data_IF_243841682120
#
_entry.id   IF_243841682120
#
_cell.length_a   1.000
_cell.length_b   1.000
_cell.length_c   1.000
_cell.angle_alpha   90.00
_cell.angle_beta   90.00
_cell.angle_gamma   90.00
#
_symmetry.space_group_name_H-M   'P 1'
#
loop_
_entity.id
_entity.type
_entity.pdbx_description
1 polymer ?
#
# COMPACT_ATOMS: atom_id res chain seq x y z
N UNK A 1 -57.87 -26.39 0.35
CA UNK A 1 -57.87 -27.14 1.98
C UNK A 1 -56.87 -26.52 2.59
N UNK A 2 -57.26 -25.34 3.19
CA UNK A 2 -57.62 -25.07 4.33
C UNK A 2 -55.94 -25.17 5.26
N UNK A 3 -55.39 -24.08 6.27
CA UNK A 3 -55.60 -23.41 6.93
C UNK A 3 -55.06 -24.02 8.34
N UNK A 4 -54.40 -23.02 8.49
CA UNK A 4 -54.10 -23.05 10.14
C UNK A 4 -53.10 -22.03 10.34
N UNK A 5 -53.47 -21.08 11.01
CA UNK A 5 -52.85 -19.72 11.80
C UNK A 5 -52.38 -20.26 13.06
N UNK A 6 -51.18 -19.94 13.67
CA UNK A 6 -51.43 -19.57 15.33
C UNK A 6 -50.65 -18.36 15.36
N UNK A 7 -51.01 -17.03 15.95
CA UNK A 7 -50.68 -16.36 16.39
C UNK A 7 -50.03 -16.89 18.04
N UNK A 8 -48.66 -16.42 18.33
CA UNK A 8 -48.86 -15.80 19.46
C UNK A 8 -47.98 -14.42 19.53
N UNK A 9 -48.71 -13.59 21.04
CA UNK A 9 -48.51 -12.48 20.84
C UNK A 9 -47.32 -12.02 22.28
N UNK A 10 -47.02 -10.54 22.03
CA UNK A 10 -46.36 -9.86 23.40
C UNK A 10 -45.91 -10.21 23.97
N UNK A 11 -44.85 -9.32 24.34
CA UNK A 11 -44.67 -8.94 25.86
C UNK A 11 -43.65 -7.66 25.58
N UNK A 12 -44.01 -6.21 25.46
CA UNK A 12 -43.05 -5.09 25.72
C UNK A 12 -42.72 -5.19 27.34
N UNK A 13 -41.56 -5.00 27.74
CA UNK A 13 -40.97 -4.29 29.10
C UNK A 13 -40.47 -3.05 28.88
N UNK A 14 -40.81 -1.97 28.75
CA UNK A 14 -40.60 -0.48 28.75
C UNK A 14 -39.65 -0.16 30.42
N UNK A 15 -38.47 -0.11 30.17
CA UNK A 15 -37.72 0.46 31.01
C UNK A 15 -37.90 2.13 31.23
N UNK A 16 -38.41 3.04 31.82
CA UNK A 16 -38.16 4.48 32.30
C UNK A 16 -37.57 4.69 32.70
N UNK A 17 -36.20 5.00 32.73
CA UNK A 17 -35.52 5.98 33.26
C UNK A 17 -35.45 7.45 33.26
N UNK A 18 -36.20 7.59 34.66
CA UNK A 18 -36.19 9.50 35.08
C UNK A 18 -34.95 9.74 35.22
N UNK A 19 -34.43 11.41 34.39
CA UNK A 19 -33.45 11.82 34.70
C UNK A 19 -34.30 12.95 35.20
N UNK A 20 -34.22 13.41 36.77
CA UNK A 20 -34.24 14.84 37.56
C UNK A 20 -33.91 15.55 36.56
N UNK A 21 -34.23 16.49 36.26
CA UNK A 21 -33.49 18.08 36.03
C UNK A 21 -33.73 19.13 37.19
N UNK A 22 -32.60 19.32 38.18
CA UNK A 22 -32.86 20.31 38.47
C UNK A 22 -31.80 21.82 37.61
N UNK A 23 -32.85 22.91 37.68
CA UNK A 23 -32.56 24.05 37.08
C UNK A 23 -31.81 24.76 37.83
N UNK A 24 -30.35 25.18 37.46
CA UNK A 24 -29.71 26.36 38.37
C UNK A 24 -29.43 27.39 36.98
N UNK A 25 -30.48 28.65 36.94
CA UNK A 25 -29.87 29.56 36.19
C UNK A 25 -28.81 30.21 36.81
N UNK A 26 -27.62 30.67 36.24
CA UNK A 26 -26.48 31.58 36.39
C UNK A 26 -26.73 32.48 35.16
N UNK A 27 -26.77 34.01 35.42
CA UNK A 27 -26.11 35.40 34.32
C UNK A 27 -24.78 35.06 33.59
N UNK A 28 -24.83 35.32 32.31
CA UNK A 28 -24.42 35.34 31.44
C UNK A 28 -22.68 36.76 31.31
N UNK A 29 -21.96 35.60 31.56
CA UNK A 29 -20.79 36.25 30.98
C UNK A 29 -20.17 35.91 29.61
N UNK A 30 -20.29 36.89 28.62
CA UNK A 30 -19.44 36.77 27.63
C UNK A 30 -18.31 36.59 27.77
N UNK A 31 -17.85 35.71 27.37
CA UNK A 31 -16.62 35.64 27.60
C UNK A 31 -16.29 34.55 26.24
N UNK A 32 -15.52 35.67 25.15
CA UNK A 32 -14.91 34.57 23.98
C UNK A 32 -14.17 33.49 24.04
N UNK A 33 -14.55 32.41 23.61
CA UNK A 33 -13.78 31.49 23.40
C UNK A 33 -12.98 31.61 22.29
N UNK A 34 -11.83 31.85 22.43
CA UNK A 34 -10.60 31.57 21.76
C UNK A 34 -10.77 29.28 21.52
N UNK A 35 -11.63 29.62 20.08
CA UNK A 35 -11.29 27.92 19.88
C UNK A 35 -9.60 27.53 19.51
N UNK A 36 -9.14 27.01 20.40
CA UNK A 36 -7.65 26.06 20.24
C UNK A 36 -8.91 24.68 20.40
N UNK A 37 -9.28 24.35 18.86
CA UNK A 37 -9.66 23.04 18.89
C UNK A 37 -8.20 22.30 18.50
N UNK A 38 -7.42 21.85 19.35
CA UNK A 38 -6.26 21.11 18.98
C UNK A 38 -6.52 19.90 18.84
N UNK A 39 -5.96 19.77 17.53
CA UNK A 39 -6.26 17.68 17.77
C UNK A 39 -5.77 17.04 18.49
N UNK A 40 -6.82 16.56 18.94
CA UNK A 40 -6.03 15.56 19.95
C UNK A 40 -5.07 14.35 19.01
N UNK A 41 -3.75 14.02 19.99
CA UNK A 41 -2.83 13.23 19.67
C UNK A 41 -3.55 11.76 19.50
N UNK A 42 -3.47 11.46 18.41
CA UNK A 42 -4.01 9.88 17.69
C UNK A 42 -2.87 9.14 17.50
N UNK A 43 -2.97 8.01 17.47
CA UNK A 43 -1.41 6.43 17.42
C UNK A 43 -2.10 6.21 15.90
N UNK A 44 -0.98 6.32 15.27
CA UNK A 44 -0.49 5.62 13.78
C UNK A 44 -1.19 4.12 14.27
N UNK A 45 -1.54 3.97 12.88
CA UNK A 45 -1.63 2.32 12.26
C UNK A 45 -0.49 1.78 11.82
N UNK A 46 0.53 2.30 11.96
CA UNK A 46 1.91 1.92 10.96
C UNK A 46 2.38 0.63 11.59
N UNK A 47 3.27 -0.23 11.04
CA UNK A 47 3.68 -1.54 11.49
C UNK A 47 4.83 -0.89 12.10
N UNK A 48 5.64 -1.39 12.70
CA UNK A 48 6.76 -1.35 13.52
C UNK A 48 8.30 -2.69 12.75
N UNK A 49 8.51 -2.52 12.18
CA UNK A 49 9.27 -2.93 11.54
C UNK A 49 11.34 -2.89 12.47
N UNK A 50 11.46 -3.58 13.36
CA UNK A 50 12.37 -3.45 14.03
C UNK A 50 13.80 -3.40 13.52
N UNK A 51 13.96 -4.52 12.46
CA UNK A 51 15.05 -4.48 11.49
C UNK A 51 15.42 -3.25 10.67
N UNK A 52 14.30 -2.48 10.39
CA UNK A 52 14.27 -1.10 9.37
C UNK A 52 14.85 0.17 10.34
N UNK A 53 14.43 0.04 11.25
CA UNK A 53 14.50 1.25 12.34
C UNK A 53 13.48 1.50 13.32
N UNK A 54 12.38 0.71 12.93
CA UNK A 54 11.61 0.54 13.86
C UNK A 54 10.15 1.04 12.78
N UNK A 55 9.12 1.77 13.80
CA UNK A 55 7.85 2.31 13.37
C UNK A 55 8.33 3.55 12.12
N UNK A 56 9.14 4.06 12.73
CA UNK A 56 9.30 5.64 12.08
C UNK A 56 9.92 5.39 10.37
N UNK A 57 10.28 4.48 10.05
CA UNK A 57 10.68 4.18 8.79
C UNK A 57 9.74 3.74 8.12
N UNK A 58 9.47 3.96 6.86
CA UNK A 58 8.55 3.72 5.85
C UNK A 58 8.94 2.29 5.12
N UNK A 59 7.90 1.22 5.66
CA UNK A 59 8.61 -0.14 4.38
C UNK A 59 8.27 0.56 2.95
N UNK A 60 9.39 0.30 2.37
CA UNK A 60 9.75 0.33 0.40
C UNK A 60 10.00 -0.78 -0.03
N UNK A 61 9.46 -1.77 -0.50
CA UNK A 61 9.08 -2.88 -0.73
C UNK A 61 9.58 -3.22 -2.33
N UNK A 62 10.90 -4.36 -2.37
CA UNK A 62 10.69 -4.65 -3.84
C UNK A 62 10.33 -6.22 -4.12
N UNK A 63 9.11 -6.25 -4.81
CA UNK A 63 7.62 -7.34 -4.99
C UNK A 63 8.86 -8.59 -6.54
N UNK A 64 9.12 -9.60 -5.91
CA UNK A 64 9.61 -10.02 -6.70
C UNK A 64 11.78 -9.84 -6.65
N UNK A 65 11.39 -10.89 -5.53
CA UNK A 65 13.25 -10.32 -4.81
C UNK A 65 14.21 -11.27 -5.42
N UNK A 66 15.37 -11.00 -5.49
CA UNK A 66 16.63 -11.77 -5.64
C UNK A 66 16.30 -13.07 -5.99
N UNK A 67 16.32 -13.73 -7.07
CA UNK A 67 16.08 -15.60 -7.66
C UNK A 67 17.42 -16.15 -8.53
N UNK A 68 17.83 -17.25 -8.48
CA UNK A 68 18.71 -18.36 -9.08
C UNK A 68 18.08 -18.57 -9.93
N UNK A 69 18.46 -18.08 -11.71
CA UNK A 69 18.15 -19.07 -12.85
C UNK A 69 18.83 -19.90 -12.85
N UNK A 70 20.44 -19.58 -12.65
CA UNK A 70 20.93 -20.98 -13.20
C UNK A 70 21.36 -21.66 -14.65
N UNK A 71 20.73 -20.50 -15.47
CA UNK A 71 19.86 -21.31 -16.83
C UNK A 71 20.58 -20.21 -17.97
N UNK A 72 21.07 -20.71 -18.83
CA UNK A 72 21.23 -20.33 -20.02
C UNK A 72 20.37 -20.62 -21.59
N UNK A 73 19.85 -19.61 -22.08
CA UNK A 73 19.11 -20.35 -23.43
C UNK A 73 19.22 -18.80 -25.07
N UNK A 74 19.58 -19.31 -25.87
CA UNK A 74 19.68 -18.87 -27.00
C UNK A 74 20.73 -17.88 -27.19
N UNK A 75 22.01 -17.86 -26.24
CA UNK A 75 23.27 -17.58 -26.09
C UNK A 75 23.54 -16.34 -25.25
N UNK A 76 21.93 -16.74 -23.96
CA UNK A 76 21.77 -15.67 -23.18
C UNK A 76 22.23 -16.47 -22.38
N UNK A 77 23.28 -15.40 -20.96
CA UNK A 77 23.72 -16.57 -19.98
C UNK A 77 22.97 -15.61 -18.71
N UNK A 78 22.09 -16.02 -17.77
CA UNK A 78 21.05 -15.44 -16.83
C UNK A 78 21.84 -15.34 -15.30
N UNK A 79 21.61 -14.30 -15.20
CA UNK A 79 22.20 -14.15 -13.63
C UNK A 79 22.44 -14.96 -12.53
N UNK A 80 23.21 -15.43 -11.35
CA UNK A 80 22.37 -15.54 -10.16
C UNK A 80 22.26 -14.35 -9.64
N UNK A 81 21.09 -13.49 -9.18
CA UNK A 81 20.55 -11.95 -8.51
C UNK A 81 20.72 -12.33 -6.98
N UNK A 82 21.00 -13.88 -5.97
CA UNK A 82 20.97 -13.61 -5.20
C UNK A 82 22.64 -13.55 -4.55
N UNK A 83 23.19 -12.33 -4.95
CA UNK A 83 24.98 -11.78 -4.82
C UNK A 83 24.98 -10.69 -4.05
N UNK A 84 26.23 -10.27 -3.58
CA UNK A 84 26.41 -8.91 -2.89
C UNK A 84 25.96 -7.93 -4.18
N UNK A 85 25.98 -7.88 -5.47
CA UNK A 85 25.83 -6.79 -6.50
C UNK A 85 24.76 -6.35 -6.61
N UNK A 86 23.89 -7.29 -6.80
CA UNK A 86 22.13 -6.88 -6.39
C UNK A 86 21.38 -6.51 -4.88
N UNK A 87 22.06 -7.49 -4.55
CA UNK A 87 21.77 -6.86 -2.79
C UNK A 87 22.27 -5.36 -2.83
N UNK A 88 23.51 -4.75 -3.39
CA UNK A 88 23.88 -3.27 -3.30
C UNK A 88 22.66 -2.63 -4.44
N UNK A 89 22.55 -3.22 -5.39
CA UNK A 89 21.50 -2.56 -5.77
C UNK A 89 20.29 -1.83 -5.62
N UNK A 90 19.72 -2.89 -4.72
CA UNK A 90 18.61 -2.94 -4.19
C UNK A 90 18.43 -1.48 -3.00
N UNK A 91 19.61 -1.92 -2.32
CA UNK A 91 20.19 -0.71 -1.14
C UNK A 91 20.54 0.84 -2.01
N UNK A 92 21.04 0.68 -2.72
CA UNK A 92 21.34 1.63 -3.45
C UNK A 92 19.99 2.78 -3.91
N UNK A 93 18.78 1.51 -4.38
CA UNK A 93 17.59 2.19 -5.12
C UNK A 93 16.78 2.81 -4.00
N UNK A 94 17.09 2.85 -2.29
CA UNK A 94 16.52 2.96 -1.36
C UNK A 94 15.44 2.15 -1.20
N UNK A 95 15.40 1.03 -1.72
CA UNK A 95 14.54 -0.45 -1.17
C UNK A 95 14.98 -1.33 0.25
N UNK A 96 14.25 -0.89 1.21
CA UNK A 96 14.70 -1.66 2.01
C UNK A 96 14.03 -2.61 2.76
N UNK A 97 13.19 -2.95 1.92
CA UNK A 97 12.02 -4.80 2.42
C UNK A 97 12.11 -5.39 0.80
N UNK A 98 12.15 -6.75 0.97
CA UNK A 98 11.38 -7.63 -0.34
C UNK A 98 10.86 -8.54 0.07
N UNK A 99 9.66 -8.62 -1.40
CA UNK A 99 9.06 -9.59 -0.98
C UNK A 99 9.59 -10.91 -1.88
N UNK A 100 8.89 -12.51 -1.56
CA UNK A 100 9.73 -13.24 -2.35
C UNK A 100 7.96 -14.06 -2.99
N UNK A 101 7.75 -13.56 -4.17
CA UNK A 101 6.60 -14.02 -4.69
C UNK A 101 6.25 -15.24 -5.27
N UNK A 102 7.19 -15.66 -5.99
CA UNK A 102 7.57 -17.21 -6.73
C UNK A 102 7.86 -18.26 -6.31
N UNK A 103 7.46 -19.49 -6.29
CA UNK A 103 7.46 -20.41 -5.47
C UNK A 103 8.67 -21.42 -6.96
N UNK A 104 8.65 -21.10 -7.93
CA UNK A 104 8.98 -21.35 -9.22
C UNK A 104 10.76 -21.28 -9.19
N UNK A 105 10.97 -20.23 -8.40
CA UNK A 105 12.54 -19.43 -9.01
C UNK A 105 13.35 -20.14 -7.53
N UNK A 106 13.22 -21.22 -7.07
CA UNK A 106 14.04 -22.05 -6.25
C UNK A 106 14.17 -21.55 -4.80
N UNK A 107 13.09 -21.71 -4.14
CA UNK A 107 13.30 -20.63 -2.74
C UNK A 107 13.56 -22.10 -2.03
N UNK A 108 14.42 -22.62 -2.02
CA UNK A 108 15.23 -24.03 -1.11
C UNK A 108 15.69 -23.37 0.00
N UNK A 109 15.67 -23.70 1.70
CA UNK A 109 16.08 -23.53 2.76
C UNK A 109 17.11 -22.99 2.48
N UNK A 110 18.12 -23.16 1.70
CA UNK A 110 19.54 -22.75 1.68
C UNK A 110 19.53 -21.35 1.15
N UNK A 111 19.33 -21.09 -0.28
CA UNK A 111 18.63 -19.84 -0.81
C UNK A 111 18.03 -18.93 0.44
N UNK A 112 17.10 -19.26 0.87
CA UNK A 112 16.51 -18.08 1.78
C UNK A 112 17.64 -17.96 2.42
N UNK A 113 18.00 -18.63 3.33
CA UNK A 113 19.33 -18.16 4.33
C UNK A 113 20.31 -17.65 3.59
N UNK A 114 20.46 -17.66 2.27
CA UNK A 114 21.51 -16.72 1.71
C UNK A 114 21.10 -15.19 1.66
N UNK A 115 19.65 -15.63 1.26
CA UNK A 115 19.29 -13.90 1.20
C UNK A 115 19.03 -13.16 2.27
N UNK A 116 18.81 -14.17 3.59
CA UNK A 116 18.62 -13.39 4.60
C UNK A 116 20.51 -12.84 5.20
N UNK A 117 21.36 -13.78 5.03
CA UNK A 117 22.53 -13.23 5.41
C UNK A 117 22.51 -11.50 4.36
N UNK A 118 22.60 -12.06 2.88
CA UNK A 118 22.41 -10.75 2.49
C UNK A 118 22.19 -9.58 3.24
N UNK A 119 20.27 -10.36 2.98
CA UNK A 119 19.92 -8.67 3.69
C UNK A 119 20.41 -8.27 5.34
N UNK A 120 20.95 -9.15 6.22
CA UNK A 120 21.52 -8.27 6.94
C UNK A 120 22.95 -7.29 6.91
N UNK A 121 23.61 -7.91 5.57
CA UNK A 121 24.71 -7.47 5.21
C UNK A 121 24.26 -5.88 4.48
N UNK A 122 23.25 -6.37 3.87
CA UNK A 122 22.43 -4.32 2.97
C UNK A 122 21.67 -3.61 3.65
N UNK A 123 20.94 -4.25 4.63
CA UNK A 123 20.05 -3.54 5.46
C UNK A 123 18.46 -4.10 5.16
N UNK A 124 18.65 -4.67 4.34
CA UNK A 124 17.34 -5.26 3.58
C UNK A 124 16.79 -6.26 4.54
N UNK A 125 15.30 -6.16 4.72
CA UNK A 125 14.31 -6.97 5.51
C UNK A 125 13.86 -7.96 4.60
N UNK A 126 13.52 -8.96 4.82
CA UNK A 126 12.86 -9.97 4.07
C UNK A 126 11.74 -11.06 4.40
N UNK A 127 10.77 -10.85 3.64
CA UNK A 127 9.55 -11.64 3.71
C UNK A 127 9.47 -13.23 2.95
N UNK A 128 9.96 -13.76 3.87
CA UNK A 128 10.82 -14.91 3.02
C UNK A 128 9.28 -15.84 3.24
N UNK A 129 9.57 -16.52 1.71
CA UNK A 129 8.66 -17.10 0.99
C UNK A 129 9.56 -19.01 0.54
N UNK A 130 9.09 -19.83 1.15
CA UNK A 130 9.98 -21.08 1.27
C UNK A 130 8.80 -21.61 0.50
N UNK A 131 9.62 -22.43 -0.61
CA UNK A 131 8.91 -23.79 -0.75
C UNK A 131 7.90 -24.47 -0.36
N UNK A 132 9.11 -25.70 0.38
CA UNK A 132 9.01 -26.67 1.39
C UNK A 132 7.46 -26.45 2.32
N UNK A 133 7.16 -25.00 2.84
CA UNK A 133 6.84 -24.68 3.80
C UNK A 133 5.08 -24.49 3.03
N UNK A 134 5.46 -23.87 2.08
CA UNK A 134 4.17 -23.72 1.28
C UNK A 134 3.21 -24.78 0.56
N UNK A 135 4.38 -26.10 0.26
CA UNK A 135 4.08 -27.17 0.06
C UNK A 135 3.26 -27.77 1.14
N UNK A 136 3.42 -27.79 2.29
CA UNK A 136 3.38 -28.47 3.36
C UNK A 136 1.83 -27.92 3.58
N UNK A 137 1.21 -26.44 3.41
CA UNK A 137 0.01 -25.91 3.38
C UNK A 137 -0.63 -26.16 2.52
N UNK A 138 -0.27 -26.64 1.32
CA UNK A 138 -1.00 -27.52 0.02
C UNK A 138 -1.49 -28.64 0.80
N UNK A 139 -0.53 -29.05 1.84
CA UNK A 139 -1.00 -30.57 2.00
C UNK A 139 -1.96 -30.52 3.03
N UNK A 140 -2.83 -31.27 2.70
CA UNK A 140 -4.56 -31.50 3.94
C UNK A 140 -3.78 -32.27 5.13
N UNK A 141 -2.58 -32.97 5.20
CA UNK A 141 -2.66 -33.92 5.88
C UNK A 141 -1.62 -32.94 7.42
N UNK A 142 -1.19 -31.75 6.79
CA UNK A 142 0.02 -31.04 8.11
C UNK A 142 -0.86 -29.84 8.21
N UNK A 143 -0.08 -29.54 9.63
CA UNK A 143 -1.07 -28.73 10.69
C UNK A 143 -0.35 -27.41 10.47
N UNK A 144 -1.27 -25.64 11.30
CA UNK A 144 -0.35 -24.67 10.99
C UNK A 144 0.73 -25.00 12.12
N UNK A 145 0.67 -25.83 13.06
CA UNK A 145 1.70 -25.51 13.87
C UNK A 145 3.17 -26.29 13.55
N UNK A 146 2.88 -27.63 12.35
CA UNK A 146 4.20 -27.99 12.15
C UNK A 146 4.65 -27.16 11.22
N UNK A 147 4.12 -26.30 10.44
CA UNK A 147 4.28 -25.62 8.97
C UNK A 147 5.05 -24.41 9.67
N UNK A 148 4.75 -23.52 10.68
CA UNK A 148 4.71 -22.59 11.63
C UNK A 148 6.41 -22.67 12.88
N UNK A 149 6.61 -24.18 13.01
CA UNK A 149 7.69 -24.55 13.37
C UNK A 149 9.12 -24.50 12.53
N UNK A 150 9.10 -24.94 11.20
CA UNK A 150 10.03 -24.82 10.06
C UNK A 150 10.18 -23.51 10.17
N UNK A 151 9.21 -22.51 10.15
CA UNK A 151 9.83 -21.02 10.11
C UNK A 151 10.78 -20.60 10.91
N UNK A 152 10.20 -21.10 12.35
CA UNK A 152 11.26 -20.43 13.26
C UNK A 152 13.00 -20.75 12.82
N UNK A 153 13.55 -21.62 11.93
CA UNK A 153 14.78 -21.82 12.01
C UNK A 153 15.35 -20.65 11.42
N UNK A 154 14.41 -19.58 10.59
CA UNK A 154 15.00 -18.43 9.74
C UNK A 154 14.82 -16.53 11.05
N UNK A 155 14.25 -16.91 12.68
CA UNK A 155 14.03 -16.24 13.27
C UNK A 155 15.50 -15.99 13.73
N UNK A 156 16.66 -16.76 13.60
CA UNK A 156 18.06 -16.19 14.13
C UNK A 156 18.62 -15.06 13.02
N UNK A 157 17.64 -14.73 11.87
CA UNK A 157 18.69 -13.46 11.32
C UNK A 157 17.98 -12.47 11.36
N UNK A 158 18.36 -11.22 11.67
CA UNK A 158 18.12 -10.08 12.03
C UNK A 158 17.05 -9.69 11.08
N UNK A 159 16.94 -9.94 9.53
CA UNK A 159 16.78 -9.52 8.59
C UNK A 159 15.20 -10.27 8.12
N UNK A 160 15.25 -11.43 8.69
CA UNK A 160 14.22 -11.91 8.89
C UNK A 160 12.58 -11.35 9.43
N UNK A 161 12.09 -10.84 8.39
CA UNK A 161 10.82 -9.30 8.49
C UNK A 161 9.17 -10.37 8.70
N UNK A 162 9.57 -11.53 8.63
CA UNK A 162 8.06 -12.07 7.79
C UNK A 162 8.13 -13.16 7.39
N UNK A 163 6.86 -13.58 7.22
CA UNK A 163 6.45 -14.83 6.28
C UNK A 163 5.36 -13.95 5.11
N UNK A 164 5.57 -14.09 3.75
CA UNK A 164 4.75 -14.10 2.59
C UNK A 164 3.58 -15.47 2.42
N UNK A 165 2.97 -14.95 2.66
CA UNK A 165 1.48 -16.25 3.11
C UNK A 165 1.30 -16.81 1.82
N UNK A 166 0.33 -16.01 1.22
CA UNK A 166 -0.40 -16.15 -0.70
C UNK A 166 -0.71 -14.80 -1.42
N UNK A 167 -0.63 -15.01 -2.53
CA UNK A 167 -0.66 -13.86 -3.30
C UNK A 167 -2.07 -14.34 -3.46
N UNK A 168 -3.10 -13.15 -3.88
CA UNK A 168 -4.04 -13.03 -4.80
C UNK A 168 -5.26 -14.58 -4.25
N UNK A 169 -5.43 -14.78 -2.60
CA UNK A 169 -5.95 -15.23 -2.07
C UNK A 169 -7.37 -15.73 -2.87
N UNK A 170 -7.83 -16.82 -2.82
CA UNK A 170 -8.70 -17.40 -3.56
C UNK A 170 -9.93 -17.37 -2.37
N UNK A 171 -11.05 -17.15 -2.59
CA UNK A 171 -12.22 -17.10 -1.63
C UNK A 171 -13.24 -18.00 -1.83
N UNK A 172 -14.49 -18.10 -1.40
CA UNK A 172 -15.72 -18.20 -1.98
C UNK A 172 -16.69 -17.61 -3.15
N UNK A 173 -16.09 -16.50 -2.98
CA UNK A 173 -16.52 -15.13 -4.21
C UNK A 173 -15.63 -15.01 -4.94
N UNK A 174 -14.54 -15.90 -4.87
CA UNK A 174 -13.42 -15.66 -6.35
C UNK A 174 -12.31 -16.62 -6.27
N UNK A 175 -12.97 -17.65 -7.33
CA UNK A 175 -12.15 -19.16 -7.99
C UNK A 175 -11.71 -18.90 -9.32
N UNK A 176 -10.20 -18.88 -9.32
CA UNK A 176 -9.98 -19.30 -10.96
C UNK A 176 -9.62 -21.22 -10.76
N UNK A 177 -9.21 -21.47 -9.89
CA UNK A 177 -8.89 -23.09 -9.38
C UNK A 177 -9.34 -23.31 -8.14
N UNK A 178 -9.12 -24.40 -8.12
CA UNK A 178 -9.71 -24.84 -6.73
C UNK A 178 -8.61 -24.45 -5.43
N UNK A 179 -8.37 -23.71 -5.39
CA UNK A 179 -7.60 -22.74 -4.09
C UNK A 179 -8.77 -21.96 -3.54
N UNK A 180 -10.03 -22.07 -3.33
CA UNK A 180 -10.63 -21.24 -2.05
C UNK A 180 -10.11 -22.21 -0.62
N UNK A 181 -10.64 -23.73 -1.06
CA UNK A 181 -9.78 -24.45 0.10
C UNK A 181 -9.03 -23.97 1.18
N UNK A 182 -7.91 -23.49 0.60
CA UNK A 182 -6.81 -23.32 0.76
C UNK A 182 -6.54 -21.98 1.74
N UNK A 183 -7.39 -21.01 1.89
CA UNK A 183 -7.86 -19.89 2.73
C UNK A 183 -8.17 -20.42 4.29
N UNK A 184 -8.57 -21.30 4.57
CA UNK A 184 -8.83 -21.73 5.83
C UNK A 184 -7.66 -22.25 6.34
N UNK A 185 -6.43 -22.63 5.79
CA UNK A 185 -5.34 -22.91 6.18
C UNK A 185 -4.44 -21.89 6.18
N UNK A 186 -4.16 -21.27 5.54
CA UNK A 186 -3.61 -20.06 5.59
C UNK A 186 -3.94 -19.06 6.94
N UNK A 187 -5.30 -18.71 7.07
CA UNK A 187 -5.69 -18.24 8.51
C UNK A 187 -5.10 -18.62 9.55
N UNK A 188 -5.17 -20.32 9.70
CA UNK A 188 -4.98 -21.17 10.76
C UNK A 188 -3.42 -21.00 10.78
N UNK A 189 -2.25 -20.55 9.71
CA UNK A 189 -1.07 -20.46 9.98
C UNK A 189 -0.60 -18.99 10.51
N UNK A 190 -1.51 -17.97 9.66
CA UNK A 190 -1.29 -16.78 10.03
C UNK A 190 -1.34 -16.35 11.61
N UNK A 191 -2.73 -17.22 12.05
CA UNK A 191 -2.75 -17.07 13.23
C UNK A 191 -1.93 -17.91 14.44
N UNK A 192 -1.01 -18.88 14.21
CA UNK A 192 -0.06 -19.11 14.85
C UNK A 192 1.07 -18.37 14.62
N UNK A 193 1.55 -18.06 13.56
CA UNK A 193 2.99 -17.08 13.30
C UNK A 193 2.79 -15.88 14.19
N UNK A 194 1.42 -14.79 13.61
CA UNK A 194 1.49 -13.54 14.04
C UNK A 194 1.17 -14.02 15.55
N UNK A 195 0.25 -14.77 16.31
CA UNK A 195 -0.06 -14.26 17.87
C UNK A 195 1.04 -15.40 18.93
N UNK A 196 1.28 -16.61 18.21
CA UNK A 196 1.92 -17.05 19.04
C UNK A 196 3.95 -17.54 18.87
N UNK A 197 3.74 -16.80 17.81
CA UNK A 197 5.53 -17.12 17.39
C UNK A 197 5.90 -15.27 17.17
N UNK A 198 4.98 -14.23 16.90
CA UNK A 198 4.71 -12.82 16.53
C UNK A 198 5.73 -12.67 15.62
N UNK A 199 5.33 -13.34 14.70
CA UNK A 199 5.83 -13.49 13.06
C UNK A 199 5.03 -12.38 12.08
N UNK A 200 5.39 -11.61 11.38
CA UNK A 200 4.53 -10.65 10.60
C UNK A 200 3.81 -11.84 9.43
N UNK A 201 2.47 -12.09 9.50
CA UNK A 201 2.20 -12.56 7.93
C UNK A 201 1.64 -11.66 6.54
N UNK A 202 2.11 -11.90 5.59
CA UNK A 202 1.79 -10.82 4.45
C UNK A 202 1.43 -11.58 3.52
N UNK A 203 0.58 -11.16 2.88
CA UNK A 203 -0.60 -11.14 1.51
C UNK A 203 -0.70 -10.10 0.78
N UNK A 204 -1.03 -10.10 -0.47
CA UNK A 204 -1.84 -8.98 -1.49
C UNK A 204 -2.95 -9.71 -1.66
N UNK A 205 -3.96 -8.54 -2.00
CA UNK A 205 -5.07 -8.94 -2.70
C UNK A 205 -5.39 -8.08 -3.98
N UNK A 206 -5.74 -8.51 -4.95
CA UNK A 206 -5.67 -8.25 -6.05
C UNK A 206 -7.13 -7.21 -6.27
N UNK A 207 -6.91 -6.60 -7.44
CA UNK A 207 -8.06 -5.26 -7.60
C UNK A 207 -9.45 -5.54 -8.22
N UNK A 208 -9.82 -5.00 -8.13
CA UNK A 208 -11.48 -5.16 -8.14
C UNK A 208 -11.93 -5.70 -9.81
N UNK A 209 -11.11 -5.39 -10.53
CA UNK A 209 -10.80 -5.01 -11.90
C UNK A 209 -11.37 -6.76 -12.66
N UNK A 210 -10.37 -7.71 -11.49
CA UNK A 210 -10.67 -9.12 -11.79
C UNK A 210 -12.00 -9.76 -11.30
N UNK A 211 -12.80 -8.85 -11.08
CA UNK A 211 -13.98 -9.30 -10.92
C UNK A 211 -15.31 -8.61 -11.63
N UNK A 212 -14.67 -8.31 -13.03
CA UNK A 212 -15.47 -7.54 -13.72
C UNK A 212 -16.37 -6.68 -12.97
N UNK A 213 -15.14 -5.83 -12.24
CA UNK A 213 -15.57 -4.26 -11.30
C UNK A 213 -16.99 -4.28 -10.64
N UNK A 214 -17.24 -5.49 -10.11
CA UNK A 214 -18.18 -5.91 -9.02
C UNK A 214 -17.92 -5.50 -7.89
N UNK A 215 -18.05 -4.12 -7.36
CA UNK A 215 -18.03 -3.65 -6.47
C UNK A 215 -18.56 -4.30 -4.93
N UNK A 216 -20.01 -5.22 -5.04
CA UNK A 216 -20.44 -5.93 -4.01
C UNK A 216 -19.69 -6.66 -3.74
N UNK A 217 -19.13 -7.75 -5.04
CA UNK A 217 -18.51 -9.00 -4.83
C UNK A 217 -16.90 -8.93 -4.15
N UNK A 218 -16.78 -7.45 -4.74
CA UNK A 218 -15.15 -7.40 -4.07
C UNK A 218 -15.14 -6.89 -2.79
N UNK A 219 -15.95 -5.95 -2.27
CA UNK A 219 -16.06 -6.02 -0.98
C UNK A 219 -16.15 -7.23 0.51
N UNK A 220 -17.39 -8.41 -0.73
CA UNK A 220 -17.20 -9.66 0.13
C UNK A 220 -15.99 -10.36 0.14
N UNK A 221 -15.23 -10.12 -1.11
CA UNK A 221 -14.00 -11.05 -1.04
C UNK A 221 -12.87 -10.77 -0.28
N UNK A 222 -12.44 -9.20 -0.04
CA UNK A 222 -11.74 -8.58 0.89
C UNK A 222 -12.04 -8.69 2.28
N UNK A 223 -13.66 -8.66 2.78
CA UNK A 223 -13.93 -9.07 3.76
C UNK A 223 -13.60 -10.72 4.55
N UNK A 224 -13.67 -11.55 3.49
CA UNK A 224 -13.57 -12.76 3.83
C UNK A 224 -12.00 -13.25 4.22
N UNK A 225 -11.30 -12.31 2.95
CA UNK A 225 -9.84 -12.69 3.54
C UNK A 225 -9.72 -12.17 4.33
N UNK A 226 -9.72 -10.96 5.07
CA UNK A 226 -9.74 -10.08 6.29
C UNK A 226 -9.69 -10.95 7.40
N UNK A 227 -11.08 -11.38 7.28
CA UNK A 227 -11.92 -12.25 8.77
C UNK A 227 -10.94 -13.36 8.51
N UNK A 228 -10.24 -14.15 7.60
CA UNK A 228 -9.52 -15.70 7.74
C UNK A 228 -8.33 -15.63 7.85
N UNK A 229 -7.30 -14.77 7.39
CA UNK A 229 -6.24 -14.04 7.53
C UNK A 229 -5.82 -13.59 8.81
N UNK A 230 -6.75 -12.46 8.98
CA UNK A 230 -6.40 -11.67 10.31
C UNK A 230 -5.32 -10.73 9.82
N UNK A 231 -4.98 -10.13 8.83
CA UNK A 231 -3.82 -9.47 8.35
C UNK A 231 -3.01 -8.45 9.39
N UNK A 232 -1.95 -8.05 9.74
CA UNK A 232 -1.66 -6.51 10.10
C UNK A 232 -1.28 -5.70 9.01
N UNK A 233 -1.23 -5.79 8.11
CA UNK A 233 -1.48 -5.29 6.81
C UNK A 233 -1.76 -5.87 5.95
N UNK A 234 -2.55 -4.64 5.26
CA UNK A 234 -3.64 -5.18 4.07
C UNK A 234 -2.85 -4.19 3.08
N UNK A 235 -2.61 -4.92 2.36
CA UNK A 235 -2.04 -4.76 0.45
C UNK A 235 -2.54 -5.35 -0.13
N UNK A 236 -3.05 -4.26 -1.25
CA UNK A 236 -2.93 -4.94 -2.67
C UNK A 236 -2.71 -4.01 -3.91
N UNK A 237 -2.72 -5.02 -5.06
CA UNK A 237 -2.57 -4.37 -6.49
C UNK A 237 -3.31 -3.59 -7.17
N UNK A 238 -3.06 -2.30 -7.85
CA UNK A 238 -4.04 -2.32 -8.93
C UNK A 238 -2.80 -0.99 -9.50
N UNK A 239 -3.19 -1.46 -11.17
CA UNK A 239 -1.70 -0.70 -12.10
C UNK A 239 -2.72 0.14 -12.89
N UNK A 240 -3.11 1.67 -12.71
CA UNK A 240 -3.86 2.38 -12.82
C UNK A 240 -3.79 3.37 -14.34
N UNK A 241 -2.87 2.60 -14.75
CA UNK A 241 -2.50 3.32 -16.35
C UNK A 241 -3.42 3.01 -17.66
N UNK A 242 -3.94 1.55 -17.25
CA UNK A 242 -4.77 1.29 -18.53
C UNK A 242 -6.65 2.04 -18.21
N UNK A 243 -6.58 2.07 -16.99
CA UNK A 243 -7.53 2.95 -16.60
C UNK A 243 -7.59 4.42 -17.18
N UNK A 244 -6.04 5.10 -16.53
CA UNK A 244 -6.08 6.29 -16.74
C UNK A 244 -6.22 6.67 -18.69
N UNK A 245 -5.42 5.81 -19.90
CA UNK A 245 -5.54 5.71 -21.23
C UNK A 245 -6.86 5.63 -21.71
N UNK A 246 -8.03 4.73 -20.71
CA UNK A 246 -9.29 4.70 -20.95
C UNK A 246 -10.14 5.97 -20.50
N UNK A 247 -9.51 6.53 -19.94
CA UNK A 247 -9.75 8.05 -19.34
C UNK A 247 -11.54 8.04 -17.90
N UNK A 248 -11.16 7.06 -17.55
CA UNK A 248 -11.55 6.76 -15.78
C UNK A 248 -11.38 6.10 -15.30
N UNK A 249 -10.55 6.57 -14.04
CA UNK A 249 -9.95 6.45 -12.73
C UNK A 249 -10.65 6.23 -12.47
N UNK A 250 -12.04 6.26 -11.85
CA UNK A 250 -13.44 6.45 -10.42
C UNK A 250 -12.91 5.32 -10.18
N UNK A 251 -12.89 4.06 -10.62
CA UNK A 251 -12.46 2.18 -9.96
C UNK A 251 -11.15 2.82 -9.22
N UNK A 252 -9.94 2.80 -10.35
CA UNK A 252 -9.06 2.70 -9.30
C UNK A 252 -8.66 3.54 -7.60
N UNK A 253 -9.34 4.46 -7.76
CA UNK A 253 -9.80 5.57 -6.29
C UNK A 253 -11.20 5.03 -5.63
N UNK A 254 -11.60 4.41 -6.08
CA UNK A 254 -12.94 3.59 -5.21
C UNK A 254 -12.36 2.08 -4.47
N UNK A 255 -11.74 1.89 -5.28
CA UNK A 255 -10.50 0.32 -4.97
C UNK A 255 -9.31 1.17 -3.56
N UNK A 256 -8.77 1.99 -3.95
CA UNK A 256 -8.09 2.76 -2.70
C UNK A 256 -8.86 3.08 -1.60
N UNK A 257 -9.47 3.32 -1.70
CA UNK A 257 -10.61 4.59 -0.57
C UNK A 257 -11.38 2.99 -0.23
N UNK A 258 -11.61 1.97 -0.76
CA UNK A 258 -12.39 0.96 -0.04
C UNK A 258 -11.10 -0.39 0.94
N UNK A 259 -9.67 0.16 0.42
CA UNK A 259 -8.49 -0.49 1.20
C UNK A 259 -8.21 0.13 2.03
N UNK A 260 -8.03 1.68 1.99
CA UNK A 260 -7.92 2.51 3.12
C UNK A 260 -9.16 2.05 4.22
N UNK A 261 -10.70 2.25 4.19
CA UNK A 261 -11.38 2.45 4.87
C UNK A 261 -11.90 0.74 5.79
N UNK A 262 -11.43 -0.33 4.78
CA UNK A 262 -11.01 -1.94 5.63
C UNK A 262 -9.76 -1.50 6.49
N UNK A 263 -9.19 -1.13 6.16
CA UNK A 263 -7.29 -1.04 7.35
C UNK A 263 -8.18 -0.38 8.42
N UNK A 264 -8.88 0.76 8.05
CA UNK A 264 -9.08 1.96 9.40
C UNK A 264 -9.98 1.12 10.14
N UNK A 265 -10.92 0.78 9.75
CA UNK A 265 -12.14 -0.28 10.55
C UNK A 265 -11.44 -1.34 11.59
N UNK A 266 -9.83 -2.11 11.02
CA UNK A 266 -9.36 -2.90 11.49
C UNK A 266 -8.12 -2.55 12.32
N UNK A 267 -8.00 -1.10 12.40
CA UNK A 267 -6.76 -0.44 13.12
C UNK A 267 -5.20 -1.19 12.46
N UNK A 268 -5.00 -1.29 11.29
CA UNK A 268 -4.23 -1.73 10.45
C UNK A 268 -3.78 -0.60 9.84
N UNK A 269 -2.69 -0.77 8.77
CA UNK A 269 -1.83 0.35 7.62
C UNK A 269 -2.57 -0.70 6.49
N UNK A 270 -2.75 0.11 5.57
CA UNK A 270 -2.37 -0.30 4.13
C UNK A 270 -1.36 0.05 3.20
N UNK A 271 -0.69 -1.04 2.46
CA UNK A 271 0.49 -0.64 1.54
C UNK A 271 -0.05 -0.97 0.09
N UNK A 272 0.58 -0.27 -0.86
CA UNK A 272 -0.49 -0.18 -2.24
C UNK A 272 1.16 -0.59 -2.93
N UNK A 273 0.51 -1.28 -4.13
CA UNK A 273 1.97 -1.64 -5.69
C UNK A 273 1.74 -0.12 -6.13
N UNK A 274 3.30 -0.31 -6.88
CA UNK A 274 3.60 0.63 -7.41
C UNK A 274 3.50 -0.02 -8.90
N UNK A 275 3.36 0.20 -10.56
CA UNK A 275 3.81 -0.15 -11.42
C UNK A 275 4.87 0.46 -11.55
N UNK A 276 6.02 -0.38 -12.09
CA UNK A 276 6.87 -0.39 -11.90
C UNK A 276 7.97 -0.91 -13.62
N UNK A 277 7.11 -1.19 -14.36
CA UNK A 277 6.77 -2.18 -15.07
C UNK A 277 5.87 -1.64 -16.29
N UNK A 278 5.78 -2.66 -17.45
CA UNK A 278 4.38 -2.88 -18.25
C UNK A 278 3.27 -3.36 -17.43
N UNK A 279 2.02 -3.31 -18.10
CA UNK A 279 0.83 -4.27 -17.59
C UNK A 279 0.83 -5.34 -18.06
N UNK A 280 0.29 -5.94 -18.22
CA UNK A 280 0.29 -7.54 -18.07
C UNK A 280 -1.61 -7.29 -19.09
N UNK A 281 -1.58 -7.72 -20.38
CA UNK A 281 -3.42 -8.08 -20.43
C UNK A 281 -3.73 -9.52 -20.25
N UNK A 282 -4.47 -9.82 -19.23
CA UNK A 282 -4.63 -11.23 -18.36
C UNK A 282 -4.94 -12.36 -19.37
N UNK A 283 -5.82 -11.51 -20.44
CA UNK A 283 -6.77 -12.37 -20.91
C UNK A 283 -5.54 -13.81 -21.84
N UNK A 284 -4.79 -13.51 -22.03
CA UNK A 284 -3.90 -14.85 -22.80
C UNK A 284 -2.43 -15.01 -22.06
N UNK A 285 -1.63 -14.65 -20.84
CA UNK A 285 -0.14 -14.07 -20.53
C UNK A 285 0.80 -13.66 -21.93
N UNK A 286 -0.20 -12.98 -22.74
CA UNK A 286 0.54 -12.67 -24.03
C UNK A 286 1.28 -10.84 -23.25
N UNK A 287 2.25 -10.23 -23.40
CA UNK A 287 2.49 -8.98 -23.91
C UNK A 287 1.39 -8.58 -25.07
N UNK A 288 0.89 -7.54 -25.10
CA UNK A 288 0.01 -6.71 -26.07
C UNK A 288 1.10 -6.31 -26.77
N UNK A 289 2.00 -6.85 -27.53
CA UNK A 289 3.21 -5.97 -27.98
C UNK A 289 2.17 -4.90 -28.96
N UNK A 290 1.47 -4.58 -29.21
CA UNK A 290 1.20 -4.05 -30.30
C UNK A 290 0.79 -2.29 -29.27
N UNK A 291 0.34 -2.20 -27.62
CA UNK A 291 0.09 -2.09 -26.65
C UNK A 291 0.61 -1.70 -25.24
N UNK A 292 1.91 -2.24 -25.16
CA UNK A 292 1.92 -2.18 -23.51
C UNK A 292 2.35 -0.87 -23.30
N UNK A 293 2.04 -0.55 -22.07
CA UNK A 293 1.41 0.70 -21.26
C UNK A 293 3.10 0.85 -20.65
N UNK A 294 4.20 1.74 -20.35
CA UNK A 294 4.85 2.31 -19.70
C UNK A 294 4.92 3.30 -19.33
N UNK A 295 4.52 3.32 -17.53
CA UNK A 295 4.92 4.43 -16.97
C UNK A 295 6.27 5.22 -16.94
N UNK A 296 5.83 6.49 -17.36
CA UNK A 296 6.72 7.55 -17.30
C UNK A 296 7.06 8.09 -15.80
N UNK A 297 8.27 8.76 -15.91
CA UNK A 297 8.95 9.22 -14.79
C UNK A 297 7.66 10.06 -14.12
N UNK A 298 6.71 11.16 -14.47
CA UNK A 298 6.09 12.04 -14.12
C UNK A 298 4.63 10.75 -13.53
N UNK A 299 3.96 9.75 -14.17
CA UNK A 299 3.04 8.66 -13.54
C UNK A 299 3.54 7.97 -12.58
N UNK A 300 4.63 7.26 -12.82
CA UNK A 300 5.26 6.72 -11.69
C UNK A 300 5.29 7.81 -10.05
N UNK A 301 5.44 9.02 -10.39
CA UNK A 301 5.89 10.09 -8.80
C UNK A 301 4.05 9.79 -8.41
N UNK A 302 3.30 10.10 -9.77
CA UNK A 302 1.73 10.55 -9.27
C UNK A 302 1.35 9.25 -8.47
N UNK A 303 1.55 8.05 -9.48
CA UNK A 303 1.06 6.71 -8.95
C UNK A 303 1.51 6.52 -6.50
N UNK A 304 2.80 6.62 -6.55
CA UNK A 304 3.11 6.71 -5.55
C UNK A 304 2.71 7.94 -4.22
N UNK A 305 2.89 9.10 -4.94
CA UNK A 305 2.55 10.42 -4.00
C UNK A 305 0.82 10.27 -3.59
N UNK A 306 0.02 10.15 -4.94
CA UNK A 306 -1.29 9.41 -4.66
C UNK A 306 -1.61 8.53 -3.70
N UNK A 307 -0.98 7.20 -3.52
CA UNK A 307 -0.82 6.61 -2.74
C UNK A 307 -0.91 6.79 -1.24
N UNK A 308 0.22 7.73 -1.20
CA UNK A 308 0.71 8.65 0.01
C UNK A 308 -0.42 9.69 0.56
N UNK A 309 -0.87 10.23 -0.42
CA UNK A 309 -1.82 11.08 -0.02
C UNK A 309 -2.99 9.97 0.56
N UNK A 310 -3.31 9.46 0.11
CA UNK A 310 -4.57 8.60 0.45
C UNK A 310 -4.03 7.77 2.34
N UNK A 311 -2.63 8.08 2.38
CA UNK A 311 -2.61 7.45 3.87
C UNK A 311 -1.71 5.92 3.47
N UNK A 312 -1.23 5.48 2.45
CA UNK A 312 -0.23 4.35 2.18
C UNK A 312 0.98 4.13 3.35
N UNK A 313 0.95 3.45 4.12
CA UNK A 313 1.79 3.27 5.13
C UNK A 313 2.80 2.45 4.72
N UNK A 314 3.19 2.01 3.55
CA UNK A 314 4.13 1.14 2.83
C UNK A 314 3.79 1.28 1.31
N UNK A 315 5.01 1.12 0.41
CA UNK A 315 5.16 1.11 -1.02
C UNK A 315 5.59 -0.04 -1.72
N UNK A 316 5.16 -0.64 -2.30
CA UNK A 316 5.54 -2.08 -2.93
C UNK A 316 5.98 -1.56 -4.42
N UNK A 317 6.77 -2.18 -5.24
CA UNK A 317 6.95 -2.01 -6.53
C UNK A 317 7.45 -3.27 -7.14
N UNK A 318 6.01 -3.50 -8.17
CA UNK A 318 6.05 -4.40 -8.92
C UNK A 318 6.21 -4.47 -10.64
N UNK A 319 7.28 -4.91 -11.31
CA UNK A 319 8.44 -5.77 -10.43
C UNK A 319 9.57 -5.15 -10.21
N UNK A 320 10.44 -5.83 -8.57
CA UNK A 320 11.47 -5.73 -8.30
C UNK A 320 12.59 -6.07 -9.63
N UNK A 321 12.66 -6.90 -9.95
CA UNK A 321 13.43 -8.10 -10.57
C UNK A 321 12.26 -8.53 -11.62
N UNK A 322 12.29 -8.75 -13.05
CA UNK A 322 11.47 -9.00 -14.14
C UNK A 322 12.13 -10.63 -13.73
N UNK A 323 10.57 -11.12 -13.98
CA UNK A 323 10.47 -12.56 -14.11
C UNK A 323 10.87 -12.90 -15.32
N UNK A 324 11.68 -14.07 -15.75
CA UNK A 324 11.83 -14.64 -16.46
C UNK A 324 10.05 -15.10 -17.56
N UNK A 325 9.06 -15.48 -17.33
CA UNK A 325 8.12 -15.73 -17.96
C UNK A 325 7.99 -14.22 -18.84
N UNK A 326 7.95 -13.00 -18.35
CA UNK A 326 7.85 -11.80 -18.67
C UNK A 326 8.92 -11.18 -19.54
N UNK A 327 10.05 -12.48 -19.66
CA UNK A 327 11.20 -11.86 -20.91
C UNK A 327 10.99 -12.56 -22.18
N UNK A 328 10.11 -13.94 -21.93
CA UNK A 328 10.12 -14.75 -23.32
C UNK A 328 8.22 -14.69 -23.49
N UNK A 329 7.94 -13.99 -24.13
CA UNK A 329 6.31 -13.69 -24.53
C UNK A 329 6.21 -14.67 -25.60
N UNK A 330 5.37 -15.35 -26.09
CA UNK A 330 5.01 -16.52 -27.39
C UNK A 330 5.98 -15.82 -28.67
N UNK A 331 6.81 -14.08 -28.61
CA UNK A 331 7.59 -13.89 -29.68
C UNK A 331 8.96 -14.54 -29.46
N UNK A 332 9.37 -14.88 -30.61
CA UNK A 332 10.40 -15.60 -30.83
C UNK A 332 11.91 -14.57 -30.61
N UNK A 333 11.52 -13.57 -30.26
CA UNK A 333 12.72 -12.19 -29.62
C UNK A 333 12.45 -12.04 -28.24
N UNK A 334 13.54 -12.19 -27.32
CA UNK A 334 13.33 -11.95 -25.78
C UNK A 334 13.36 -10.25 -25.78
N UNK A 335 12.39 -9.89 -24.59
CA UNK A 335 12.21 -8.28 -23.81
C UNK A 335 13.70 -8.69 -22.97
N UNK A 336 14.81 -8.16 -22.76
CA UNK A 336 15.06 -7.91 -21.82
C UNK A 336 15.18 -6.32 -20.99
N UNK A 337 14.56 -5.54 -21.96
CA UNK A 337 14.10 -3.99 -21.15
C UNK A 337 13.28 -3.64 -20.95
N UNK A 338 11.97 -4.24 -21.25
CA UNK A 338 10.74 -3.84 -20.80
C UNK A 338 9.81 -4.34 -19.35
N UNK A 339 10.40 -5.16 -18.58
CA UNK A 339 9.98 -5.20 -17.59
C UNK A 339 10.27 -5.18 -15.95
N UNK A 340 10.16 -4.50 -14.98
CA UNK A 340 10.66 -4.65 -13.39
C UNK A 340 12.15 -3.49 -13.74
N UNK A 341 12.18 -3.22 -12.23
CA UNK A 341 13.49 -2.16 -12.15
C UNK A 341 14.71 -2.78 -12.56
N UNK A 342 14.86 -4.47 -12.70
CA UNK A 342 16.02 -4.74 -12.69
C UNK A 342 15.29 -5.50 -13.91
N UNK A 343 16.09 -5.58 -14.91
CA UNK A 343 15.98 -6.53 -16.16
C UNK A 343 16.46 -8.30 -16.10
N UNK A 344 16.06 -8.70 -16.51
CA UNK A 344 16.58 -10.15 -16.56
C UNK A 344 17.53 -10.39 -17.16
N UNK A 345 18.44 -9.66 -17.61
CA UNK A 345 20.10 -9.64 -18.08
C UNK A 345 21.17 -9.24 -16.78
N UNK A 346 20.14 -8.74 -15.69
CA UNK A 346 20.78 -7.58 -14.84
C UNK A 346 20.99 -6.07 -15.23
N UNK A 347 20.51 -5.55 -15.98
CA UNK A 347 20.57 -4.25 -16.02
C UNK A 347 19.67 -3.60 -15.37
N UNK A 348 19.98 -1.97 -15.00
CA UNK A 348 18.97 -0.75 -14.54
C UNK A 348 18.17 -0.66 -15.69
N UNK A 349 16.46 -0.64 -15.27
CA UNK A 349 15.78 0.18 -16.41
C UNK A 349 15.34 1.31 -15.80
N UNK A 350 14.76 1.95 -16.40
CA UNK A 350 14.02 3.90 -15.90
C UNK A 350 13.82 3.59 -14.71
N UNK A 351 12.71 2.43 -13.88
CA UNK A 351 12.38 2.42 -12.74
C UNK A 351 12.62 2.04 -11.55
N UNK A 352 13.94 2.04 -12.41
CA UNK A 352 15.07 1.97 -10.99
C UNK A 352 15.45 3.23 -10.39
N UNK A 353 15.69 4.31 -11.66
CA UNK A 353 15.80 5.71 -11.04
C UNK A 353 15.12 6.02 -10.50
N UNK A 354 13.86 6.39 -11.17
CA UNK A 354 12.54 6.38 -10.61
C UNK A 354 11.95 6.42 -9.51
N UNK A 355 11.98 5.19 -8.98
CA UNK A 355 12.45 4.88 -7.74
C UNK A 355 13.29 4.93 -6.85
N UNK A 356 14.93 4.79 -7.10
CA UNK A 356 15.70 5.60 -6.15
C UNK A 356 15.61 7.33 -5.99
N UNK A 357 15.07 8.36 -6.87
CA UNK A 357 14.63 9.84 -6.77
C UNK A 357 13.66 8.98 -5.86
N UNK A 358 12.98 8.84 -6.02
CA UNK A 358 11.34 8.87 -4.90
C UNK A 358 11.59 7.74 -3.35
N UNK A 359 12.39 7.33 -3.82
CA UNK A 359 12.48 6.31 -1.77
C UNK A 359 13.27 7.48 -1.10
N UNK A 360 14.22 8.43 -1.62
CA UNK A 360 15.36 9.53 -1.06
C UNK A 360 13.76 10.45 -0.81
N UNK A 361 12.59 11.08 -1.35
CA UNK A 361 11.92 12.17 -0.90
C UNK A 361 10.94 11.33 0.13
N UNK A 362 10.78 9.93 -0.09
CA UNK A 362 10.07 9.38 0.75
C UNK A 362 11.05 9.41 2.01
N UNK A 363 12.24 9.38 2.46
CA UNK A 363 12.85 8.83 3.25
C UNK A 363 13.13 10.29 4.26
N UNK A 364 12.93 11.11 3.78
CA UNK A 364 12.76 12.51 3.75
C UNK A 364 11.40 12.72 4.83
N UNK A 365 10.31 12.40 4.51
CA UNK A 365 8.90 12.32 4.86
C UNK A 365 8.60 11.16 5.47
N UNK A 366 8.97 9.89 6.00
CA UNK A 366 8.28 8.76 6.19
C UNK A 366 7.75 9.39 7.48
N UNK A 367 8.92 9.78 8.39
CA UNK A 367 8.81 10.01 10.38
C UNK A 367 7.05 10.72 10.14
N UNK A 368 7.20 11.39 9.82
CA UNK A 368 5.84 12.43 9.59
C UNK A 368 4.43 11.33 9.11
N UNK A 369 4.66 10.73 7.78
CA UNK A 369 3.28 9.61 7.41
C UNK A 369 3.31 8.81 8.28
N UNK A 370 4.27 7.75 9.14
CA UNK A 370 4.56 7.10 9.73
C UNK A 370 3.75 7.24 11.08
N UNK A 371 3.73 8.16 11.88
CA UNK A 371 3.10 8.60 12.79
C UNK A 371 1.86 9.20 12.83
N UNK A 372 1.57 9.87 11.30
CA UNK A 372 0.03 10.34 10.97
C UNK A 372 -0.89 9.39 11.16
N UNK A 373 -2.66 10.06 11.60
CA UNK A 373 -3.52 9.26 11.02
C UNK A 373 -3.74 10.20 9.69
N UNK A 374 -4.37 9.77 8.63
CA UNK A 374 -5.30 10.58 7.56
C UNK A 374 -6.44 9.97 8.10
N UNK A 375 -6.94 11.93 8.15
CA UNK A 375 -8.72 12.45 8.16
C UNK A 375 -9.14 12.54 7.06
N UNK A 376 -8.85 12.36 5.70
CA UNK A 376 -9.05 12.40 4.43
C UNK A 376 -8.61 12.77 3.41
N UNK A 377 -9.05 13.56 1.98
CA UNK A 377 -8.23 13.81 0.74
C UNK A 377 -9.25 14.66 0.39
N UNK A 378 -8.93 16.46 0.26
CA UNK A 378 -9.31 17.48 -0.34
C UNK A 378 -8.61 17.10 -1.61
N UNK A 379 -9.91 17.37 -2.68
CA UNK A 379 -9.96 17.34 -4.39
C UNK A 379 -9.84 19.06 -4.56
N UNK A 380 -9.02 19.00 -5.93
CA UNK A 380 -9.09 20.58 -6.04
C UNK A 380 -9.04 20.29 -7.93
N UNK A 381 -9.50 21.03 -8.20
CA UNK A 381 -9.72 20.82 -10.24
C UNK A 381 -10.50 19.88 -10.73
N UNK A 382 -11.18 20.13 -11.93
CA UNK A 382 -12.00 19.04 -12.54
C UNK A 382 -11.77 17.73 -12.43
N UNK A 383 -10.61 17.59 -12.83
CA UNK A 383 -10.17 16.26 -13.39
C UNK A 383 -10.48 15.31 -12.21
N UNK A 384 -9.61 15.73 -11.55
CA UNK A 384 -9.56 15.06 -9.84
C UNK A 384 -10.68 14.95 -9.09
N UNK A 385 -12.20 15.85 -9.25
CA UNK A 385 -12.90 15.62 -8.83
C UNK A 385 -13.93 14.49 -9.50
N UNK A 386 -13.86 14.63 -10.79
CA UNK A 386 -14.62 13.38 -11.75
C UNK A 386 -13.92 12.31 -11.60
N UNK A 387 -12.69 11.77 -11.09
CA UNK A 387 -12.05 10.70 -10.85
C UNK A 387 -12.01 9.71 -9.48
N UNK A 388 -12.40 11.15 -8.57
CA UNK A 388 -12.93 10.45 -7.20
C UNK A 388 -14.18 10.84 -6.68
N UNK A 389 -15.24 11.04 -7.41
CA UNK A 389 -16.55 11.12 -7.40
C UNK A 389 -17.14 9.61 -6.46
N UNK A 390 -16.47 8.76 -6.71
CA UNK A 390 -16.97 7.51 -6.06
C UNK A 390 -16.43 7.17 -4.54
N UNK A 391 -14.80 8.01 -4.14
CA UNK A 391 -14.43 7.89 -2.80
C UNK A 391 -14.94 8.76 -1.93
N UNK A 392 -15.24 7.63 -0.85
CA UNK A 392 -15.91 8.31 0.79
C UNK A 392 -15.22 9.16 1.27
N UNK A 393 -13.67 8.97 1.29
CA UNK A 393 -13.05 9.93 2.07
C UNK A 393 -12.67 11.53 1.87
N UNK A 394 -13.55 11.65 0.59
CA UNK A 394 -13.22 12.93 0.11
C UNK A 394 -13.86 13.85 1.35
N UNK A 395 -13.03 15.19 1.78
CA UNK A 395 -13.38 15.97 2.24
C UNK A 395 -13.29 17.51 1.69
N UNK A 396 -14.64 18.36 2.04
CA UNK A 396 -14.74 19.71 1.80
C UNK A 396 -13.39 20.94 2.09
N UNK A 397 -12.71 21.27 0.66
CA UNK A 397 -11.99 22.43 1.31
C UNK A 397 -12.06 23.54 2.10
N UNK A 398 -12.01 23.30 3.64
CA UNK A 398 -12.24 24.41 4.40
C UNK A 398 -12.71 23.61 5.90
N UNK A 399 -12.64 22.44 5.54
CA UNK A 399 -13.12 21.56 6.59
C UNK A 399 -12.15 21.12 7.82
N UNK A 400 -11.16 20.99 6.90
CA UNK A 400 -9.77 20.88 7.84
C UNK A 400 -9.21 21.39 8.45
N UNK A 401 -9.03 21.46 9.81
CA UNK A 401 -7.95 22.52 10.33
C UNK A 401 -8.16 24.23 10.09
N UNK A 402 -6.57 24.36 10.12
CA UNK A 402 -6.26 25.38 8.81
C UNK A 402 -6.64 25.98 7.81
N UNK A 403 -6.48 24.91 7.11
CA UNK A 403 -6.86 24.92 5.24
C UNK A 403 -8.01 25.78 5.06
N UNK A 404 -8.18 26.80 4.56
CA UNK A 404 -9.02 26.83 4.14
C UNK A 404 -9.72 26.89 2.40
N UNK A 405 -8.77 27.00 1.60
CA UNK A 405 -8.97 26.70 -0.28
C UNK A 405 -7.52 25.84 -0.76
N UNK A 406 -7.70 25.09 -1.45
CA UNK A 406 -6.99 24.93 -2.40
C UNK A 406 -6.66 24.87 -4.07
N UNK A 407 -6.49 25.83 -4.25
CA UNK A 407 -6.73 26.01 -5.85
C UNK A 407 -5.45 25.44 -7.12
N UNK A 408 -5.89 24.69 -8.26
CA UNK A 408 -4.95 23.93 -8.68
C UNK A 408 -5.49 22.88 -9.39
N UNK A 409 -4.61 22.02 -10.02
CA UNK A 409 -5.26 20.33 -9.72
C UNK A 409 -4.26 19.80 -8.86
N UNK A 410 -5.12 19.47 -7.91
CA UNK A 410 -4.30 18.92 -6.49
C UNK A 410 -5.51 18.06 -5.80
N UNK A 411 -5.05 16.90 -4.99
CA UNK A 411 -5.30 16.13 -4.19
C UNK A 411 -4.40 16.48 -3.16
N UNK A 412 -4.99 16.76 -1.82
CA UNK A 412 -4.57 16.91 -0.48
C UNK A 412 -4.67 16.14 0.63
N UNK A 413 -3.87 15.20 0.85
CA UNK A 413 -3.51 14.30 1.87
C UNK A 413 -4.10 15.38 3.27
N UNK A 414 -5.24 14.95 4.45
CA UNK A 414 -5.45 15.49 4.89
C UNK A 414 -4.54 14.84 6.73
N UNK A 415 -3.53 14.74 7.18
CA UNK A 415 -3.18 13.85 8.53
C UNK A 415 -2.54 15.11 9.82
N UNK A 416 -3.31 14.05 10.73
CA UNK A 416 -3.24 14.34 11.80
C UNK A 416 -2.07 13.70 12.50
N UNK A 417 -0.93 14.26 12.66
CA UNK A 417 0.73 13.96 12.83
C UNK A 417 0.94 14.72 14.33
N UNK A 418 0.69 13.59 15.60
CA UNK A 418 1.08 13.70 16.44
C UNK A 418 0.55 15.35 17.40
N UNK A 419 -1.03 15.65 17.08
CA UNK A 419 -1.91 16.93 17.07
C UNK A 419 -1.23 17.86 16.12
N UNK A 420 -0.41 18.01 15.59
CA UNK A 420 -0.63 19.12 14.64
C UNK A 420 -1.14 18.64 13.45
N UNK A 421 -1.11 19.53 12.26
CA UNK A 421 -1.64 19.30 11.24
C UNK A 421 -0.55 19.05 10.13
N UNK A 422 -0.53 18.11 9.14
CA UNK A 422 -0.08 17.97 8.13
C UNK A 422 -0.61 17.84 7.24
N UNK A 423 0.13 18.55 5.82
CA UNK A 423 -0.80 18.02 4.33
C UNK A 423 0.13 17.63 3.30
N UNK A 424 -0.22 16.63 2.62
CA UNK A 424 0.44 16.18 1.49
C UNK A 424 0.08 16.49 0.29
N UNK A 425 0.40 17.37 -0.31
CA UNK A 425 0.08 18.08 -1.52
C UNK A 425 0.73 17.43 -2.68
N UNK A 426 -0.46 16.99 -3.47
CA UNK A 426 -0.08 16.08 -4.89
C UNK A 426 -0.56 17.21 -6.10
N UNK A 427 0.30 17.54 -7.11
CA UNK A 427 -0.17 17.85 -8.39
C UNK A 427 -0.67 16.67 -9.09
N UNK A 428 -1.70 16.95 -9.29
CA UNK A 428 -2.89 15.60 -9.74
C UNK A 428 -2.71 15.82 -11.12
N UNK A 429 -2.22 16.36 -12.18
CA UNK A 429 -1.41 16.00 -13.32
C UNK A 429 -0.05 15.78 -13.40
N UNK A 430 -0.22 14.62 -14.48
CA UNK A 430 0.87 14.19 -14.96
C UNK A 430 1.75 14.16 -15.81
N UNK A 431 1.10 15.13 -16.46
CA UNK A 431 1.53 16.04 -17.65
C UNK A 431 2.03 17.50 -18.01
N UNK A 432 1.76 18.11 -16.96
CA UNK A 432 2.36 19.44 -16.90
C UNK A 432 2.78 19.77 -15.46
N UNK A 433 3.52 20.52 -15.15
CA UNK A 433 3.82 21.07 -13.96
C UNK A 433 3.01 22.76 -13.64
N UNK A 434 2.36 22.93 -12.34
CA UNK A 434 1.61 24.16 -11.95
C UNK A 434 1.97 24.62 -10.87
N UNK A 435 1.25 25.86 -10.66
CA UNK A 435 1.11 26.41 -9.43
C UNK A 435 -0.03 25.75 -8.23
N UNK A 436 0.37 25.30 -7.03
CA UNK A 436 -0.54 24.81 -6.44
C UNK A 436 -1.15 26.10 -5.54
N UNK A 437 -1.79 26.67 -5.27
CA UNK A 437 -2.28 27.64 -4.01
C UNK A 437 -2.82 27.34 -3.19
N UNK A 438 -2.40 27.41 -1.35
CA UNK A 438 -3.05 26.62 -0.19
C UNK A 438 -3.39 27.81 0.77
N UNK A 439 -4.49 28.17 0.73
CA UNK A 439 -5.16 29.37 2.02
C UNK A 439 -5.21 28.90 3.40
N UNK A 440 -4.87 29.72 4.34
CA UNK A 440 -5.10 29.09 5.59
C UNK A 440 -5.49 30.09 6.53
N UNK A 441 -6.50 30.06 7.30
CA UNK A 441 -7.08 30.67 8.56
C UNK A 441 -5.94 31.31 9.47
N UNK A 442 -5.65 32.21 8.94
CA UNK A 442 -4.60 32.98 9.71
C UNK A 442 -3.29 32.87 9.37
N UNK A 443 -2.14 33.07 9.84
CA UNK A 443 -0.91 33.04 9.46
C UNK A 443 -0.18 31.62 10.40
N UNK A 444 0.30 30.69 9.38
CA UNK A 444 1.21 29.72 9.47
C UNK A 444 2.48 29.62 9.33
N UNK A 445 2.95 28.47 10.29
CA UNK A 445 4.22 28.92 10.35
C UNK A 445 4.40 27.67 9.67
N UNK A 446 5.36 27.09 8.57
CA UNK A 446 5.05 26.00 7.58
C UNK A 446 6.25 25.10 7.43
N UNK A 447 6.93 24.30 8.22
CA UNK A 447 8.02 23.16 7.48
C UNK A 447 7.14 22.91 5.74
N UNK A 448 7.93 23.00 4.97
CA UNK A 448 7.93 21.93 3.73
C UNK A 448 9.17 21.22 3.30
N UNK A 449 8.63 19.80 3.17
CA UNK A 449 9.63 18.97 2.39
C UNK A 449 9.30 18.47 0.97
N UNK A 450 9.94 19.30 0.35
CA UNK A 450 10.10 18.94 -1.48
C UNK A 450 11.90 18.31 -1.51
N UNK A 451 11.57 17.17 -2.42
CA UNK A 451 12.52 16.72 -3.44
C UNK A 451 13.27 16.45 -2.63
N UNK A 452 13.09 15.85 -1.09
CA UNK A 452 14.01 15.65 0.36
C UNK A 452 14.30 17.20 0.73
N UNK A 453 14.41 18.28 0.04
CA UNK A 453 14.80 19.28 0.58
C UNK A 453 13.56 20.18 1.35
N UNK A 454 14.42 20.49 3.34
CA UNK A 454 13.39 21.13 3.74
C UNK A 454 13.38 22.52 3.83
N UNK A 455 12.79 23.06 3.95
CA UNK A 455 12.37 24.65 3.91
C UNK A 455 11.07 25.19 5.14
N UNK A 456 10.91 26.40 5.61
CA UNK A 456 10.11 27.08 6.50
C UNK A 456 9.64 27.94 5.52
N UNK A 457 8.71 28.55 5.52
CA UNK A 457 7.49 29.81 5.66
C UNK A 457 6.78 29.90 6.37
N UNK A 458 6.81 31.62 6.43
CA UNK A 458 5.34 32.09 7.60
C UNK A 458 4.30 32.73 6.83
N UNK A 459 3.10 32.45 6.95
CA UNK A 459 2.13 32.98 5.77
C UNK A 459 0.45 32.53 5.75
N UNK A 460 -0.16 33.27 5.49
CA UNK A 460 -1.83 32.84 5.12
C UNK A 460 -1.95 32.05 3.77
N UNK A 461 -1.17 32.38 2.80
CA UNK A 461 -0.71 31.64 1.54
C UNK A 461 0.72 30.97 1.49
N UNK A 462 0.18 29.87 0.59
CA UNK A 462 1.35 29.60 0.63
C UNK A 462 1.37 29.04 -1.20
N UNK A 463 2.13 29.55 -1.98
CA UNK A 463 2.49 28.89 -3.02
C UNK A 463 3.41 27.85 -3.38
N UNK A 464 2.69 26.55 -4.00
CA UNK A 464 4.07 25.68 -4.82
C UNK A 464 3.88 25.76 -5.96
N UNK A 465 5.26 25.53 -6.42
CA UNK A 465 5.93 25.09 -7.78
C UNK A 465 5.26 24.03 -8.15
N UNK A 466 4.90 22.90 -8.37
CA UNK A 466 5.34 22.03 -8.42
C UNK A 466 4.79 21.16 -9.90
N UNK A 467 6.26 20.09 -10.25
CA UNK A 467 6.42 19.27 -11.47
C UNK A 467 4.80 18.48 -11.60
N UNK A 468 5.09 17.87 -12.75
CA UNK A 468 3.79 16.88 -13.13
C UNK A 468 3.80 15.67 -11.75
N UNK A 469 2.75 15.06 -11.39
CA UNK A 469 2.66 13.75 -10.33
C UNK A 469 3.60 14.42 -9.10
N UNK A 470 4.58 15.38 -8.82
CA UNK A 470 5.13 15.75 -7.41
C UNK A 470 4.30 15.88 -6.53
N UNK A 471 4.96 15.24 -5.31
CA UNK A 471 4.25 15.54 -3.74
C UNK A 471 4.96 16.32 -3.38
N UNK A 472 4.37 16.84 -2.22
CA UNK A 472 5.13 18.02 -0.97
C UNK A 472 4.43 17.57 0.53
N UNK A 473 5.46 17.51 1.16
CA UNK A 473 4.76 17.42 2.58
C UNK A 473 5.27 18.97 3.20
N UNK A 474 3.99 18.87 3.83
CA UNK A 474 3.35 20.22 4.44
C UNK A 474 3.34 20.26 5.74
N UNK A 475 3.82 20.51 7.20
CA UNK A 475 3.96 20.32 8.62
C UNK A 475 3.73 22.19 9.50
N UNK A 476 2.39 22.23 9.49
CA UNK A 476 2.44 23.24 10.53
C UNK A 476 2.21 22.82 11.87
N UNK A 477 3.17 24.33 12.34
CA UNK A 477 4.10 24.07 13.72
C UNK A 477 3.50 24.79 14.41
#
# INVERSE_FOLDING_TARGET
>A
MENRCRKWKCLLSIWLCMVLITGCASEGKNTGSNREDRMEKEESRAVSISFLGGKDVMPITGYIGPYQLNYSADGYTFPDYITDEYFQMIADAGINLIVYSFTDYANSPELVKKNLELGEQFGIGIFVTDSNVLDKVNNESVTADEVAAELVNYSDYASFCGMYLVDEPQTTYYQTRDGSRLLPKYGKLSKVLQKDLDILCYNNLFPVINMDQNKELYERYVKEVCETIQPKVLCWDFYPFDSWREGDMSVYFWNMDLMRTTAEERNIPFWAFIQAGAQWNDDELKFDSETPYYPNESQFDWNVNTCLAFGAQGIQYFPLFQPLHFAYAESTEWDFERNGMIGVVGNKNQWYYYAQTMNKHIAAIDEVLMNSVNKGVIVSGKQAGDDTKMTSCIIESGSFQELKSVTGDALVGCFNYNGKTALYVVNYSMEYAQKIILKFDGTQSIKIVQNAEKSYVNGKNLTLDMAAGEGVLLVLE
#
